data_IF_184468522184
#
_entry.id   IF_184468522184
#
_cell.length_a   1.000
_cell.length_b   1.000
_cell.length_c   1.000
_cell.angle_alpha   90.00
_cell.angle_beta   90.00
_cell.angle_gamma   90.00
#
_symmetry.space_group_name_H-M   'P 1'
#
loop_
_entity.id
_entity.type
_entity.pdbx_description
1 polymer ?
#
# COMPACT_ATOMS: atom_id res chain seq x y z
N UNK A 1 -0.37 4.60 -1.20
CA UNK A 1 -1.02 4.86 -2.22
C UNK A 1 -1.89 3.52 -2.54
N UNK A 2 -2.79 2.99 -2.75
CA UNK A 2 -2.89 1.55 -3.66
C UNK A 2 -3.65 1.67 -4.88
N UNK A 3 -3.98 0.67 -5.54
CA UNK A 3 -4.59 0.86 -6.89
C UNK A 3 -5.61 -0.08 -6.77
N UNK A 4 -6.97 0.60 -7.23
CA UNK A 4 -7.88 -1.00 -7.45
C UNK A 4 -7.40 -1.33 -8.32
N UNK A 5 -8.31 -3.08 -8.46
CA UNK A 5 -8.01 -4.11 -9.34
C UNK A 5 -8.36 -3.31 -10.96
N UNK A 6 -9.46 -2.43 -10.74
CA UNK A 6 -9.70 -1.73 -12.00
C UNK A 6 -8.48 -1.09 -12.93
N UNK A 7 -7.49 -0.48 -11.87
CA UNK A 7 -6.84 0.51 -11.92
C UNK A 7 -7.02 1.67 -12.59
N UNK A 8 -8.13 2.22 -12.63
CA UNK A 8 -8.88 3.15 -13.05
C UNK A 8 -8.68 4.57 -11.49
N UNK A 9 -8.75 3.46 -10.40
CA UNK A 9 -8.60 4.80 -9.30
C UNK A 9 -7.37 4.62 -8.88
N UNK A 10 -7.34 5.98 -8.71
CA UNK A 10 -5.76 6.45 -7.64
C UNK A 10 -6.36 6.49 -6.16
N UNK A 11 -5.67 6.03 -4.33
CA UNK A 11 -6.28 5.63 -3.50
C UNK A 11 -5.20 6.29 -2.77
N UNK A 12 -5.51 7.62 -2.11
CA UNK A 12 -4.62 8.25 -0.99
C UNK A 12 -4.95 7.94 0.25
N UNK A 13 -4.56 7.31 1.16
CA UNK A 13 -4.94 6.90 2.67
C UNK A 13 -3.79 7.40 3.87
N UNK A 14 -4.55 8.60 4.42
CA UNK A 14 -4.09 9.02 5.62
C UNK A 14 -2.89 7.51 6.27
N UNK A 15 -2.04 8.21 7.25
CA UNK A 15 -0.84 7.28 7.50
C UNK A 15 -1.34 7.09 8.94
N UNK A 16 -2.62 7.76 9.28
CA UNK A 16 -3.18 6.91 10.55
C UNK A 16 -4.46 6.46 10.71
N UNK A 17 -4.78 6.50 8.87
CA UNK A 17 -5.93 5.70 8.67
C UNK A 17 -7.39 6.44 9.10
N UNK A 18 -7.53 7.60 9.18
CA UNK A 18 -8.42 8.91 9.28
C UNK A 18 -9.05 8.91 8.47
N UNK A 19 -8.63 8.76 6.73
CA UNK A 19 -9.17 9.22 5.17
C UNK A 19 -8.99 8.39 4.75
N UNK A 20 -9.33 7.80 3.37
CA UNK A 20 -9.25 7.16 2.31
C UNK A 20 -9.95 8.15 1.29
N UNK A 21 -8.88 8.70 0.47
CA UNK A 21 -9.65 9.80 -0.92
C UNK A 21 -9.30 8.73 -2.25
N UNK A 22 -9.90 8.86 -2.80
CA UNK A 22 -9.97 8.27 -4.52
C UNK A 22 -10.49 9.00 -5.43
N UNK A 23 -9.78 9.19 -6.45
CA UNK A 23 -9.74 9.68 -7.54
C UNK A 23 -10.20 8.50 -8.80
N UNK A 24 -10.82 9.58 -10.07
CA UNK A 24 -10.58 8.54 -11.22
C UNK A 24 -8.67 9.11 -12.11
N UNK A 25 -8.37 7.88 -12.42
CA UNK A 25 -7.38 8.17 -13.39
C UNK A 25 -7.90 9.27 -14.74
N UNK A 26 -6.75 10.13 -14.52
CA UNK A 26 -7.39 11.08 -15.79
C UNK A 26 -7.94 12.66 -15.43
N UNK A 27 -8.74 12.02 -14.28
CA UNK A 27 -10.15 13.10 -13.96
C UNK A 27 -9.23 13.86 -12.86
N UNK A 28 -9.00 15.39 -12.65
CA UNK A 28 -8.59 15.84 -11.52
C UNK A 28 -9.73 15.91 -10.34
N UNK A 29 -10.34 15.75 -10.22
CA UNK A 29 -11.49 16.14 -9.17
C UNK A 29 -11.41 14.84 -8.48
N UNK A 30 -11.82 14.93 -6.91
CA UNK A 30 -12.30 13.69 -6.43
C UNK A 30 -12.79 13.07 -6.51
N UNK A 31 -13.00 11.87 -6.70
CA UNK A 31 -14.26 10.75 -6.95
C UNK A 31 -15.14 10.86 -5.34
N UNK A 32 -14.44 10.32 -4.58
CA UNK A 32 -15.02 10.45 -3.31
C UNK A 32 -13.97 10.20 -1.89
N UNK A 33 -14.66 10.51 -1.08
CA UNK A 33 -13.74 10.30 0.20
C UNK A 33 -14.39 9.32 1.49
N UNK A 34 -13.60 8.48 1.98
CA UNK A 34 -14.37 7.70 2.97
C UNK A 34 -13.88 8.35 4.42
N UNK A 35 -14.57 7.50 5.39
CA UNK A 35 -13.51 8.19 6.79
C UNK A 35 -14.48 7.19 7.72
N UNK A 36 -13.88 6.64 8.42
CA UNK A 36 -13.92 5.91 9.21
C UNK A 36 -14.42 5.90 10.62
N UNK A 37 -16.06 5.54 10.80
CA UNK A 37 -15.94 5.80 11.94
C UNK A 37 -15.03 6.18 13.31
N UNK A 38 -15.11 6.96 14.13
CA UNK A 38 -14.10 6.88 15.53
C UNK A 38 -14.31 5.86 16.41
N UNK A 39 -13.57 5.31 16.81
CA UNK A 39 -13.22 4.43 17.41
C UNK A 39 -13.33 4.97 19.30
N UNK A 40 -12.94 6.36 19.47
CA UNK A 40 -13.19 6.71 20.30
C UNK A 40 -11.32 6.86 20.80
N UNK A 41 -10.33 5.84 20.35
CA UNK A 41 -9.00 5.84 20.37
C UNK A 41 -8.51 6.58 19.13
N UNK A 42 -7.39 7.21 19.64
CA UNK A 42 -6.36 7.59 18.77
C UNK A 42 -5.90 6.70 17.91
N UNK A 43 -6.38 7.24 16.51
CA UNK A 43 -5.78 6.27 15.15
C UNK A 43 -4.26 6.34 15.05
N UNK A 44 -3.39 5.08 15.19
CA UNK A 44 -1.93 5.15 15.43
C UNK A 44 -1.49 4.75 13.83
N UNK A 45 -2.62 3.66 12.95
CA UNK A 45 -2.29 3.79 11.75
C UNK A 45 -3.24 3.10 10.77
N UNK A 46 -3.08 3.11 9.41
CA UNK A 46 -3.60 2.41 8.81
C UNK A 46 -3.33 2.63 7.28
N UNK A 47 -3.94 1.84 6.46
CA UNK A 47 -3.54 1.24 4.95
C UNK A 47 -4.53 0.42 4.37
N UNK A 48 -4.36 0.87 2.89
CA UNK A 48 -5.60 0.68 2.22
C UNK A 48 -5.22 -0.97 1.50
N UNK A 49 -5.39 -2.11 1.18
CA UNK A 49 -5.35 -3.55 0.55
C UNK A 49 -6.17 -3.76 -0.49
N UNK A 50 -5.71 -4.90 -1.35
CA UNK A 50 -7.23 -5.00 -2.10
C UNK A 50 -7.73 -6.51 -1.65
N UNK A 51 -8.64 -6.61 -1.20
CA UNK A 51 -9.53 -7.72 -1.11
C UNK A 51 -9.69 -8.73 -2.42
N UNK A 52 -9.34 -10.00 -1.21
CA UNK A 52 -9.89 -11.15 -2.53
C UNK A 52 -10.46 -11.12 -3.35
N UNK A 53 -11.76 -10.50 -3.28
CA UNK A 53 -12.89 -10.00 -3.93
C UNK A 53 -12.59 -8.89 -4.74
N UNK A 54 -11.58 -8.41 -4.64
CA UNK A 54 -11.49 -7.15 -5.77
C UNK A 54 -11.27 -5.41 -4.80
N UNK A 55 -11.89 -5.88 -3.72
CA UNK A 55 -12.23 -4.41 -3.38
C UNK A 55 -11.32 -3.80 -2.27
N UNK A 56 -11.60 -2.55 -2.05
CA UNK A 56 -10.70 -1.89 -1.48
C UNK A 56 -10.91 -1.50 0.04
N UNK A 57 -10.11 -2.28 0.88
CA UNK A 57 -10.50 -2.20 2.39
C UNK A 57 -9.67 -1.38 2.91
N UNK A 58 -9.75 -0.30 4.01
CA UNK A 58 -8.88 -0.20 5.07
C UNK A 58 -8.75 -1.10 6.16
N UNK A 59 -7.07 -1.22 6.53
CA UNK A 59 -6.93 -2.22 7.28
C UNK A 59 -6.15 -0.76 8.69
N UNK A 60 -7.15 -0.58 9.82
CA UNK A 60 -6.16 0.70 10.50
C UNK A 60 -6.22 -0.07 12.04
N UNK A 61 -5.68 1.17 12.72
CA UNK A 61 -5.06 0.21 13.91
C UNK A 61 -4.62 1.36 14.96
N UNK A 62 -5.51 1.54 16.03
CA UNK A 62 -5.21 2.23 17.10
C UNK A 62 -4.48 2.04 18.49
N UNK A 63 -4.60 3.22 19.35
CA UNK A 63 -3.66 3.25 20.82
C UNK A 63 -3.93 2.11 21.10
N UNK A 64 -5.17 1.74 21.26
CA UNK A 64 -5.83 0.43 22.69
C UNK A 64 -5.11 -0.69 21.78
N UNK A 65 -4.62 -0.84 21.09
CA UNK A 65 -4.17 -2.50 19.63
C UNK A 65 -5.57 -2.90 19.38
N UNK A 66 -6.82 -2.11 19.55
CA UNK A 66 -8.24 -2.49 18.22
C UNK A 66 -6.85 -2.12 16.87
N UNK A 67 -7.63 -3.44 15.86
CA UNK A 67 -7.70 -3.29 14.49
C UNK A 67 -9.00 -3.24 13.71
N UNK A 68 -9.39 -2.47 13.01
CA UNK A 68 -10.47 -2.11 11.89
C UNK A 68 -10.26 -2.33 10.95
N UNK A 69 -11.10 -3.16 10.30
CA UNK A 69 -11.03 -3.55 8.60
C UNK A 69 -12.41 -2.96 7.99
N UNK A 70 -12.56 -2.16 7.00
CA UNK A 70 -13.39 -1.59 6.24
C UNK A 70 -13.39 -1.52 4.97
N UNK A 71 -14.22 -1.89 4.25
CA UNK A 71 -15.23 -1.92 3.06
C UNK A 71 -15.42 -0.26 2.77
N UNK A 72 -14.30 -0.56 2.14
CA UNK A 72 -14.03 1.29 1.54
C UNK A 72 -15.35 1.69 0.64
N UNK A 73 -16.06 1.12 0.00
CA UNK A 73 -16.92 1.28 -1.32
C UNK A 73 -18.62 1.27 -0.79
N UNK A 74 -18.58 0.30 0.41
CA UNK A 74 -20.12 0.42 0.92
C UNK A 74 -19.84 1.23 2.23
N UNK A 75 -18.43 1.78 3.05
CA UNK A 75 -18.34 2.31 3.97
C UNK A 75 -18.72 1.15 5.42
N UNK A 76 -18.48 0.03 5.08
CA UNK A 76 -19.03 -0.95 6.19
C UNK A 76 -18.10 -1.89 7.07
N UNK A 77 -18.02 -1.79 8.35
CA UNK A 77 -16.89 -2.04 9.14
C UNK A 77 -17.23 -3.52 8.56
N UNK A 78 -16.14 -4.36 8.04
CA UNK A 78 -15.97 -5.86 7.92
C UNK A 78 -15.74 -6.64 9.38
N UNK A 79 -14.67 -6.34 9.92
CA UNK A 79 -14.09 -6.56 11.51
C UNK A 79 -13.33 -5.92 12.08
N UNK A 80 -13.69 -6.29 13.36
CA UNK A 80 -12.79 -5.58 14.12
C UNK A 80 -12.50 -6.27 15.69
N UNK A 81 -11.00 -6.77 15.97
CA UNK A 81 -10.39 -7.41 17.39
C UNK A 81 -9.18 -6.75 17.38
N UNK A 82 -8.42 -7.11 18.60
CA UNK A 82 -7.99 -6.71 19.67
C UNK A 82 -6.26 -7.39 19.41
N UNK A 83 -5.34 -7.03 19.08
CA UNK A 83 -3.95 -7.69 19.60
C UNK A 83 -3.38 -7.38 20.72
N UNK A 84 -3.29 -7.47 21.99
CA UNK A 84 -2.84 -6.63 23.50
C UNK A 84 -1.46 -6.58 23.29
N UNK A 85 -0.60 -7.26 22.22
CA UNK A 85 0.88 -6.83 22.06
C UNK A 85 1.21 -5.83 21.77
N UNK A 86 0.46 -4.86 20.92
CA UNK A 86 0.72 -4.26 20.55
C UNK A 86 1.45 -3.62 19.26
N UNK A 87 1.15 -3.20 18.29
CA UNK A 87 2.03 -3.51 16.64
C UNK A 87 3.11 -2.34 16.38
N UNK A 88 4.51 -3.46 16.43
CA UNK A 88 5.87 -2.37 15.94
C UNK A 88 5.58 -2.71 14.59
N UNK A 89 5.18 -3.47 13.87
CA UNK A 89 5.10 -3.76 12.26
C UNK A 89 3.45 -4.54 11.75
N UNK A 90 2.92 -4.01 10.82
CA UNK A 90 1.45 -4.46 10.33
C UNK A 90 1.39 -4.92 9.45
N UNK A 91 1.62 -6.25 8.57
CA UNK A 91 1.65 -6.87 7.44
C UNK A 91 0.50 -7.22 7.02
N UNK A 92 -0.29 -7.63 5.74
CA UNK A 92 -1.27 -7.71 5.18
C UNK A 92 -1.03 -9.43 4.21
N UNK A 93 -1.50 -10.08 3.93
CA UNK A 93 -1.75 -11.52 2.84
C UNK A 93 -2.69 -11.36 2.07
N UNK A 94 -2.84 -10.45 1.05
CA UNK A 94 -3.82 -10.12 0.11
C UNK A 94 -4.41 -11.31 -0.01
N UNK A 95 -3.69 -11.92 -0.65
CA UNK A 95 -4.19 -13.68 -1.23
C UNK A 95 -5.52 -14.36 -0.08
N UNK A 96 -4.74 -14.96 1.12
CA UNK A 96 -5.07 -15.02 2.10
C UNK A 96 -5.88 -14.15 2.90
N UNK A 97 -5.73 -12.77 2.50
CA UNK A 97 -6.83 -11.91 3.47
C UNK A 97 -6.41 -12.57 4.76
N UNK A 98 -5.07 -12.33 5.00
CA UNK A 98 -4.36 -12.06 6.63
C UNK A 98 -3.77 -11.17 7.19
N UNK A 99 -3.61 -11.16 8.46
CA UNK A 99 -3.15 -9.68 9.03
C UNK A 99 -1.72 -10.53 10.09
N UNK A 100 -0.68 -10.26 9.45
CA UNK A 100 -0.02 -10.71 10.83
C UNK A 100 0.91 -8.73 11.20
N UNK A 101 0.60 -9.10 12.52
CA UNK A 101 0.53 -8.05 13.55
C UNK A 101 2.16 -8.63 14.62
N UNK A 102 3.84 -7.93 14.44
CA UNK A 102 4.48 -8.01 15.15
C UNK A 102 4.45 -7.10 16.00
N UNK A 103 4.72 -7.91 17.34
CA UNK A 103 4.91 -7.75 18.49
C UNK A 103 6.09 -7.33 19.12
N UNK A 104 6.92 -6.49 19.50
CA UNK A 104 7.95 -6.32 20.04
C UNK A 104 8.01 -7.17 21.09
N UNK A 105 9.54 -8.05 20.55
CA UNK A 105 9.86 -9.59 21.22
C UNK A 105 10.43 -9.15 23.00
N UNK A 106 9.66 -9.73 23.81
CA UNK A 106 10.35 -10.05 24.76
C UNK A 106 11.52 -10.31 24.90
N UNK A 107 12.78 -9.65 25.78
CA UNK A 107 13.96 -9.92 25.63
C UNK A 107 14.13 -11.41 26.47
N UNK A 108 14.98 -12.42 25.56
CA UNK A 108 15.36 -13.52 26.62
C UNK A 108 17.08 -13.28 26.58
N UNK A 109 17.96 -13.14 27.41
CA UNK A 109 18.71 -12.49 27.40
C UNK A 109 19.54 -11.21 26.37
N UNK A 110 20.50 -11.26 25.76
CA UNK A 110 20.99 -10.32 24.78
C UNK A 110 20.18 -10.61 23.52
N UNK A 111 19.14 -11.28 23.25
CA UNK A 111 18.45 -11.46 22.14
C UNK A 111 17.03 -11.55 22.26
N UNK A 112 16.21 -10.44 21.16
CA UNK A 112 15.19 -10.20 21.17
C UNK A 112 14.68 -10.78 19.90
N UNK A 113 13.72 -11.63 20.32
CA UNK A 113 12.54 -12.33 19.05
C UNK A 113 11.28 -11.88 18.91
N UNK A 114 11.45 -11.46 17.08
CA UNK A 114 9.83 -10.86 17.29
C UNK A 114 9.12 -12.09 16.87
N UNK A 115 7.70 -11.67 17.92
CA UNK A 115 6.43 -12.33 17.74
C UNK A 115 5.06 -11.71 16.86
N UNK A 116 4.97 -12.52 15.95
CA UNK A 116 4.21 -12.60 15.15
C UNK A 116 2.77 -13.43 15.44
N UNK A 117 1.81 -12.28 15.40
CA UNK A 117 0.35 -13.23 16.07
C UNK A 117 -0.14 -12.77 14.47
N UNK A 118 -0.94 -14.01 13.99
CA UNK A 118 -1.56 -13.83 12.49
C UNK A 118 -3.06 -14.26 12.52
N UNK A 119 -3.75 -13.32 12.39
CA UNK A 119 -5.06 -13.11 11.80
C UNK A 119 -5.98 -13.19 10.91
N UNK A 120 -7.29 -13.83 10.99
CA UNK A 120 -8.39 -13.70 9.36
C UNK A 120 -8.72 -12.40 9.97
N UNK A 121 -8.38 -11.55 8.47
CA UNK A 121 -8.95 -10.04 8.36
C UNK A 121 -10.15 -10.34 7.86
N UNK A 122 -11.21 -11.90 7.89
CA UNK A 122 -12.43 -11.75 7.46
C UNK A 122 -13.77 -11.77 9.08
N UNK A 123 -13.20 -12.70 9.72
CA UNK A 123 -13.47 -12.66 10.92
C UNK A 123 -13.19 -12.29 12.17
N UNK A 124 -12.06 -11.79 11.80
CA UNK A 124 -11.12 -11.48 13.07
C UNK A 124 -10.74 -12.26 14.22
N UNK A 125 -10.79 -13.73 13.71
CA UNK A 125 -10.17 -14.92 14.54
C UNK A 125 -8.50 -15.05 14.29
N UNK A 126 -7.98 -15.10 15.65
CA UNK A 126 -6.62 -15.51 15.71
C UNK A 126 -6.79 -16.74 15.14
N UNK A 127 -5.24 -16.84 14.34
CA UNK A 127 -5.48 -18.00 13.39
C UNK A 127 -4.05 -18.59 13.93
N UNK A 128 -2.97 -18.39 14.63
CA UNK A 128 -1.49 -18.45 14.88
C UNK A 128 -0.78 -17.43 15.90
N UNK A 129 0.16 -17.75 16.28
CA UNK A 129 1.17 -16.90 17.28
C UNK A 129 2.68 -17.58 16.78
N UNK A 130 3.44 -17.01 15.95
CA UNK A 130 4.85 -17.26 15.69
C UNK A 130 6.16 -16.75 16.30
N UNK A 131 6.87 -16.65 16.96
CA UNK A 131 7.77 -16.69 17.39
C UNK A 131 9.57 -17.15 16.52
N UNK A 132 9.61 -16.06 15.48
CA UNK A 132 10.76 -16.59 14.84
C UNK A 132 11.02 -15.20 14.03
N UNK A 133 12.45 -15.07 14.22
CA UNK A 133 13.34 -13.85 13.59
C UNK A 133 13.40 -13.71 11.77
N UNK A 134 13.41 -15.25 11.09
CA UNK A 134 13.56 -15.09 10.10
C UNK A 134 11.99 -15.29 9.46
N UNK A 135 10.99 -15.25 10.42
CA UNK A 135 9.21 -15.17 9.65
C UNK A 135 9.20 -14.55 8.44
N UNK A 136 9.39 -12.91 8.36
CA UNK A 136 9.12 -11.92 7.18
C UNK A 136 9.47 -12.80 6.02
N UNK A 137 11.15 -13.00 6.11
CA UNK A 137 11.77 -14.07 4.84
C UNK A 137 11.37 -15.31 4.34
N UNK A 138 10.31 -15.52 5.21
CA UNK A 138 9.81 -16.99 4.63
C UNK A 138 8.48 -16.92 4.47
N UNK A 139 7.86 -15.67 5.06
CA UNK A 139 6.14 -15.18 4.47
C UNK A 139 6.32 -14.17 3.52
N UNK A 140 6.95 -14.11 2.26
CA UNK A 140 7.31 -12.88 1.39
C UNK A 140 5.75 -12.43 1.04
N UNK A 141 4.98 -13.38 1.15
CA UNK A 141 3.47 -12.62 0.49
C UNK A 141 3.17 -11.57 1.42
N UNK A 142 3.27 -11.72 3.14
CA UNK A 142 2.87 -9.99 3.91
C UNK A 142 4.04 -9.15 3.56
N UNK A 143 2.97 -8.14 3.58
CA UNK A 143 3.70 -6.88 2.98
C UNK A 143 3.03 -5.75 3.83
N UNK A 144 3.67 -4.99 4.12
CA UNK A 144 3.12 -3.85 4.95
C UNK A 144 2.40 -2.45 4.04
N UNK A 145 2.21 -3.04 2.43
CA UNK A 145 1.96 -2.61 1.69
C UNK A 145 1.16 -3.14 0.78
N UNK A 146 -0.24 -2.73 0.07
CA UNK A 146 -0.34 -3.72 -0.60
C UNK A 146 0.14 -4.13 -1.84
N UNK A 147 0.31 -5.25 -2.40
CA UNK A 147 1.06 -5.66 -3.70
C UNK A 147 -0.01 -5.84 -4.99
N UNK A 148 -0.55 -5.13 -4.94
CA UNK A 148 -1.24 -4.91 -5.64
C UNK A 148 -1.29 -3.02 -5.86
N UNK A 149 -0.32 -2.51 -5.01
CA UNK A 149 -0.03 -1.18 -5.17
C UNK A 149 0.56 -1.46 -7.16
N UNK A 150 0.20 -0.89 -7.81
CA UNK A 150 0.27 -0.72 -9.29
C UNK A 150 1.62 0.32 -9.50
N UNK A 151 2.05 1.08 -8.07
CA UNK A 151 3.87 1.77 -8.44
C UNK A 151 4.41 1.06 -7.91
N UNK A 152 5.77 0.80 -8.86
CA UNK A 152 6.92 0.23 -8.42
C UNK A 152 8.33 0.99 -9.11
N UNK A 153 8.98 0.85 -8.29
CA UNK A 153 10.23 1.52 -9.26
C UNK A 153 10.58 1.41 -10.06
N UNK A 154 10.15 -0.30 -11.04
CA UNK A 154 9.79 -0.75 -11.98
C UNK A 154 8.25 -1.30 -12.53
N UNK A 155 8.09 -1.18 -14.08
CA UNK A 155 6.90 -1.55 -14.05
C UNK A 155 6.53 -1.73 -15.30
N UNK A 156 6.10 -2.66 -16.15
CA UNK A 156 5.80 -2.92 -17.47
C UNK A 156 4.17 -2.24 -17.84
N UNK A 157 3.84 -1.93 -18.81
CA UNK A 157 2.31 -1.69 -19.28
C UNK A 157 1.71 -3.19 -19.49
N UNK A 158 0.46 -2.65 -19.41
CA UNK A 158 -0.27 -4.15 -19.12
C UNK A 158 -0.42 -5.13 -20.43
N UNK A 159 -0.01 -4.29 -21.91
CA UNK A 159 0.35 -5.02 -23.23
C UNK A 159 1.44 -5.41 -23.20
N UNK A 160 2.34 -5.18 -22.17
CA UNK A 160 4.17 -5.48 -22.14
C UNK A 160 4.60 -4.75 -22.99
N UNK A 161 4.38 -3.78 -24.13
CA UNK A 161 4.92 -3.07 -25.31
C UNK A 161 5.66 -2.18 -23.97
N UNK A 162 5.62 -1.36 -22.75
CA UNK A 162 5.94 0.03 -22.71
C UNK A 162 6.60 -0.68 -21.58
N UNK A 163 7.83 -0.19 -20.71
CA UNK A 163 8.34 -0.35 -19.33
C UNK A 163 8.78 1.08 -18.66
N UNK A 164 8.25 1.71 -17.70
CA UNK A 164 8.55 2.18 -16.73
C UNK A 164 9.58 1.84 -15.77
N UNK A 165 10.41 2.79 -15.69
CA UNK A 165 11.83 2.84 -14.33
C UNK A 165 11.83 4.21 -14.13
N UNK A 166 11.82 3.97 -12.34
CA UNK A 166 11.92 5.48 -11.82
C UNK A 166 13.88 5.25 -11.69
N UNK A 167 14.51 6.13 -11.75
CA UNK A 167 15.92 5.98 -11.85
C UNK A 167 16.09 7.14 -10.70
N UNK A 168 16.96 7.21 -9.60
CA UNK A 168 17.42 8.19 -8.82
C UNK A 168 18.68 8.74 -9.16
N UNK A 169 19.27 10.00 -9.93
CA UNK A 169 19.91 10.91 -10.55
C UNK A 169 21.31 10.85 -9.69
N UNK A 170 22.51 11.16 -9.98
CA UNK A 170 23.36 11.87 -9.43
C UNK A 170 23.33 13.08 -8.42
N UNK A 171 22.36 13.73 -8.63
CA UNK A 171 22.17 15.37 -7.90
C UNK A 171 20.70 14.74 -7.05
N UNK A 172 20.41 13.94 -6.68
CA UNK A 172 19.07 13.36 -5.88
C UNK A 172 17.78 13.72 -6.42
N UNK A 173 17.73 13.84 -7.68
CA UNK A 173 16.44 13.97 -8.42
C UNK A 173 15.92 12.65 -8.85
N UNK A 174 14.92 12.86 -9.16
CA UNK A 174 14.24 11.22 -9.54
C UNK A 174 13.61 11.70 -10.95
N UNK A 175 13.74 10.40 -11.99
CA UNK A 175 14.20 10.24 -13.53
C UNK A 175 13.04 9.27 -13.55
N UNK A 176 11.67 9.46 -14.06
CA UNK A 176 10.73 8.90 -14.66
C UNK A 176 11.60 8.32 -16.40
N UNK A 177 11.67 7.05 -17.11
CA UNK A 177 11.64 6.49 -18.30
C UNK A 177 11.44 5.83 -18.77
N UNK A 178 10.45 6.00 -20.00
CA UNK A 178 9.57 4.80 -20.51
C UNK A 178 10.37 4.18 -21.63
N UNK A 179 10.54 2.98 -21.57
CA UNK A 179 11.06 2.52 -23.14
C UNK A 179 10.14 2.21 -23.79
N UNK A 180 10.24 1.50 -24.82
CA UNK A 180 9.41 0.24 -26.03
C UNK A 180 10.17 -0.97 -25.50
N UNK A 181 9.74 -2.08 -25.13
CA UNK A 181 10.16 -3.30 -24.57
C UNK A 181 11.04 -4.08 -26.01
N UNK A 182 10.45 -3.64 -27.19
CA UNK A 182 10.68 -4.75 -28.60
C UNK A 182 12.11 -4.07 -28.42
N UNK A 183 12.32 -3.11 -29.24
CA UNK A 183 13.21 -1.80 -30.15
C UNK A 183 14.41 -1.00 -28.62
N UNK A 184 14.13 -1.31 -27.49
CA UNK A 184 14.83 -0.55 -26.25
C UNK A 184 14.83 1.04 -26.03
N UNK A 185 13.80 1.55 -27.47
CA UNK A 185 14.23 3.01 -27.24
C UNK A 185 13.21 3.39 -25.82
N UNK A 186 14.30 4.99 -25.87
CA UNK A 186 12.69 5.69 -24.64
C UNK A 186 12.16 6.21 -25.62
N UNK A 187 10.56 6.44 -24.70
CA UNK A 187 9.58 7.10 -25.64
C UNK A 187 9.02 7.63 -24.84
N UNK A 188 9.46 8.25 -23.86
CA UNK A 188 8.83 9.34 -22.66
C UNK A 188 10.21 9.98 -21.40
N UNK A 189 10.15 10.72 -21.24
CA UNK A 189 11.19 10.81 -19.99
C UNK A 189 10.00 12.32 -19.38
N UNK A 190 10.52 12.10 -17.63
CA UNK A 190 9.74 12.77 -16.78
C UNK A 190 10.67 13.17 -16.21
N UNK A 191 11.06 14.16 -14.66
CA UNK A 191 11.81 14.80 -14.30
C UNK A 191 11.65 15.72 -12.84
N UNK A 192 11.56 14.67 -11.78
CA UNK A 192 10.52 16.08 -10.99
C UNK A 192 12.04 16.06 -9.29
N UNK A 193 12.45 17.23 -9.24
CA UNK A 193 13.57 18.37 -8.43
C UNK A 193 12.49 19.07 -7.15
N UNK A 194 13.10 18.75 -5.95
CA UNK A 194 13.06 17.73 -4.99
C UNK A 194 12.52 17.17 -4.29
N UNK A 195 12.44 15.68 -4.66
CA UNK A 195 11.48 14.48 -4.30
C UNK A 195 12.11 13.32 -3.74
N UNK A 196 11.83 12.98 -2.35
CA UNK A 196 12.64 12.35 -1.68
C UNK A 196 12.45 10.12 -2.50
N UNK A 197 11.14 10.27 -3.02
CA UNK A 197 11.34 9.19 -3.69
C UNK A 197 9.86 8.93 -4.88
N UNK A 198 10.19 8.27 -5.71
CA UNK A 198 9.08 7.89 -6.80
C UNK A 198 9.20 6.87 -7.27
N UNK A 199 7.48 6.51 -7.59
CA UNK A 199 6.97 5.07 -8.24
C UNK A 199 6.17 5.29 -9.72
N UNK A 200 6.49 4.33 -10.59
CA UNK A 200 5.87 4.65 -11.36
C UNK A 200 4.62 3.57 -11.08
N UNK A 201 3.61 3.72 -12.14
CA UNK A 201 2.67 2.48 -12.59
C UNK A 201 1.63 2.83 -13.82
N UNK A 202 1.16 1.88 -14.41
CA UNK A 202 0.53 1.95 -15.28
C UNK A 202 -1.38 1.76 -15.40
N UNK A 203 -2.29 2.50 -15.60
CA UNK A 203 -3.85 1.83 -15.57
C UNK A 203 -3.70 0.80 -16.47
N UNK A 204 -4.72 -0.27 -15.78
CA UNK A 204 -5.21 -1.38 -16.16
C UNK A 204 -5.42 -1.51 -17.69
N UNK A 205 -6.03 -0.47 -18.31
CA UNK A 205 -6.44 -0.10 -19.75
C UNK A 205 -5.07 0.33 -20.71
N UNK A 206 -3.91 0.33 -19.66
CA UNK A 206 -2.77 0.56 -20.74
C UNK A 206 -2.70 2.37 -21.27
N UNK A 207 -3.60 2.66 -20.74
CA UNK A 207 -3.73 4.59 -21.45
C UNK A 207 -3.41 5.55 -20.81
N UNK A 208 -2.85 5.48 -19.56
CA UNK A 208 -1.68 6.18 -18.59
C UNK A 208 -1.05 5.95 -17.82
N UNK A 209 0.09 6.55 -18.40
CA UNK A 209 1.39 6.22 -17.17
C UNK A 209 1.40 7.36 -15.74
N UNK A 210 1.41 6.83 -14.49
CA UNK A 210 1.23 7.79 -13.52
C UNK A 210 2.72 7.15 -12.89
N UNK A 211 2.49 8.71 -12.00
CA UNK A 211 4.41 9.02 -10.86
C UNK A 211 3.68 9.43 -9.92
N UNK A 212 3.97 8.80 -8.78
CA UNK A 212 3.92 9.22 -7.67
C UNK A 212 4.86 9.43 -6.96
N UNK A 213 5.11 11.25 -7.03
CA UNK A 213 6.50 11.94 -6.74
C UNK A 213 6.17 12.00 -4.81
N UNK A 214 6.93 11.98 -4.22
CA UNK A 214 6.92 12.22 -2.69
C UNK A 214 7.76 13.32 -2.48
N UNK A 215 7.75 14.33 -1.86
CA UNK A 215 8.01 14.90 -0.67
C UNK A 215 8.09 15.44 0.19
N UNK A 216 8.54 16.05 1.13
CA UNK A 216 8.73 16.70 2.26
C UNK A 216 6.97 16.82 3.01
N UNK A 217 6.36 15.54 3.24
CA UNK A 217 4.81 15.38 3.57
C UNK A 217 3.85 15.55 2.75
N UNK A 218 4.21 15.87 1.40
CA UNK A 218 3.09 16.15 0.05
C UNK A 218 3.57 14.77 -0.74
N UNK A 219 2.57 14.21 -1.30
CA UNK A 219 2.74 12.82 -2.31
C UNK A 219 1.69 13.47 -3.50
N UNK A 220 2.25 13.97 -4.48
CA UNK A 220 2.34 14.41 -6.21
C UNK A 220 1.82 12.86 -6.67
N UNK A 221 0.66 12.83 -7.56
CA UNK A 221 0.87 12.12 -8.57
C UNK A 221 0.03 12.97 -9.82
N UNK A 222 1.30 12.84 -10.79
CA UNK A 222 1.16 13.15 -12.21
C UNK A 222 0.60 12.24 -13.16
N UNK A 223 -0.08 12.30 -14.29
CA UNK A 223 -0.66 11.25 -14.94
C UNK A 223 -0.58 11.64 -16.41
N UNK A 224 0.24 10.75 -17.11
CA UNK A 224 0.02 11.05 -18.53
C UNK A 224 -0.75 10.17 -19.32
N UNK A 225 -1.52 10.43 -20.49
CA UNK A 225 -1.94 9.88 -21.70
C UNK A 225 -0.41 9.10 -22.65
N UNK A 226 -0.78 7.75 -22.48
CA UNK A 226 0.98 7.34 -23.26
C UNK A 226 0.11 6.06 -24.30
#
# INVERSE_FOLDING_TARGET
MAAHPDRQRLVECDGAGRYVRYRTVGEAALTGEFVPEPSGATPVGGRVFVGPDGRLCLVAWDSESWFSVWDIDTGKLVTRFRDPGGASDVRVNEVEWRLAVEVEGKAVGRYRRSTFTIWDLRTGGRIDKVTDEAWTRRNPDYSSRSRTQGFSGRVASPDGQLRAAMLEASDGSWVLLVHDIATEQEVFRARETPSRRALAGFSADGRHLLASWESEGRSLVDVWHV
#
